data_IF_231179777536
#
_entry.id   IF_231179777536
#
_cell.length_a   1.000
_cell.length_b   1.000
_cell.length_c   1.000
_cell.angle_alpha   90.00
_cell.angle_beta   90.00
_cell.angle_gamma   90.00
#
_symmetry.space_group_name_H-M   'P 1'
#
loop_
_entity.id
_entity.type
_entity.pdbx_description
1 polymer ?
#
# COMPACT_ATOMS: atom_id res chain seq x y z
N UNK A 1 4.72 11.18 10.03
CA UNK A 1 4.37 10.69 8.21
C UNK A 1 5.23 11.15 7.29
N UNK A 2 6.38 11.00 6.36
CA UNK A 2 6.95 11.85 5.51
C UNK A 2 5.61 11.70 4.13
N UNK A 3 5.52 13.62 3.93
CA UNK A 3 4.55 13.24 2.17
C UNK A 3 4.29 12.46 1.57
N UNK A 4 3.61 12.08 0.66
CA UNK A 4 3.60 10.76 -0.34
C UNK A 4 3.41 12.27 -0.87
N UNK A 5 4.18 12.83 -1.96
CA UNK A 5 3.80 13.72 -3.16
C UNK A 5 2.95 12.95 -4.20
N UNK A 6 2.23 13.76 -4.83
CA UNK A 6 1.49 12.54 -5.66
C UNK A 6 2.39 11.76 -6.95
N UNK A 7 1.95 10.43 -6.42
CA UNK A 7 2.80 9.67 -7.21
C UNK A 7 1.61 8.54 -7.92
N UNK A 8 2.67 7.99 -9.20
CA UNK A 8 1.66 7.28 -10.11
C UNK A 8 2.47 5.44 -9.40
N UNK A 9 1.33 4.99 -9.14
CA UNK A 9 1.82 3.69 -8.45
C UNK A 9 1.30 2.62 -9.61
N UNK A 10 1.97 1.84 -9.55
CA UNK A 10 1.58 0.73 -10.88
C UNK A 10 2.07 -0.89 -9.88
N UNK A 11 0.69 -0.98 -9.69
CA UNK A 11 0.86 -2.61 -9.13
C UNK A 11 1.73 -3.52 -10.55
N UNK A 12 2.70 -4.60 -9.55
CA UNK A 12 3.77 -5.64 -10.30
C UNK A 12 3.23 -6.98 -10.60
N UNK A 13 1.80 -6.81 -9.51
CA UNK A 13 1.62 -8.45 -9.73
C UNK A 13 0.54 -8.09 -10.95
N UNK A 14 -0.71 -7.39 -11.33
CA UNK A 14 -1.95 -7.48 -12.68
C UNK A 14 -1.27 -6.19 -13.48
N UNK A 15 -0.34 -5.14 -13.09
CA UNK A 15 -0.31 -3.87 -14.27
C UNK A 15 -1.33 -2.76 -13.56
N UNK A 16 -2.51 -3.38 -12.86
CA UNK A 16 -2.95 -1.67 -12.23
C UNK A 16 -2.22 -0.41 -12.01
N UNK A 17 -2.83 0.42 -12.69
CA UNK A 17 -2.31 2.04 -12.18
C UNK A 17 -3.42 2.76 -11.74
N UNK A 18 -2.86 3.67 -10.78
CA UNK A 18 -3.66 5.24 -10.35
C UNK A 18 -2.67 6.19 -9.85
N UNK A 19 -3.14 7.10 -9.76
CA UNK A 19 -2.51 8.61 -8.86
C UNK A 19 -2.78 8.41 -7.25
N UNK A 20 -1.46 8.54 -6.62
CA UNK A 20 -1.99 8.22 -4.60
C UNK A 20 -1.12 9.33 -4.62
N UNK A 21 -1.92 10.29 -3.42
CA UNK A 21 -1.13 11.06 -2.13
C UNK A 21 -1.72 10.74 -1.20
N UNK A 22 -1.70 11.99 -0.20
CA UNK A 22 -1.65 11.42 1.19
C UNK A 22 -2.80 11.12 2.02
N UNK A 23 -4.22 12.20 0.69
CA UNK A 23 -5.29 11.68 1.12
C UNK A 23 -5.80 10.54 0.74
N UNK A 24 -5.42 9.60 -0.36
CA UNK A 24 -5.89 8.53 -1.01
C UNK A 24 -6.53 7.37 -0.40
N UNK A 25 -6.01 7.29 1.20
CA UNK A 25 -6.33 6.07 2.24
C UNK A 25 -7.98 7.00 2.81
N UNK A 26 -8.06 7.93 2.51
CA UNK A 26 -9.81 8.07 2.65
C UNK A 26 -11.07 8.30 1.29
N UNK A 27 -9.98 8.11 0.56
CA UNK A 27 -10.70 8.18 -0.93
C UNK A 27 -11.14 6.47 -1.46
N UNK A 28 -12.28 5.81 -1.36
CA UNK A 28 -12.97 4.82 -1.31
C UNK A 28 -13.04 4.22 -2.88
N UNK A 29 -12.60 5.16 -4.05
CA UNK A 29 -12.81 5.05 -5.19
C UNK A 29 -11.18 4.82 -5.55
N UNK A 30 -10.07 5.21 -5.09
CA UNK A 30 -8.69 4.66 -4.98
C UNK A 30 -7.96 3.38 -5.40
N UNK A 31 -7.67 2.69 -6.27
CA UNK A 31 -7.47 0.98 -6.57
C UNK A 31 -5.72 0.92 -5.40
N UNK A 32 -5.37 1.88 -4.60
CA UNK A 32 -4.32 1.67 -4.28
C UNK A 32 -4.40 1.91 -2.58
N UNK A 33 -4.10 1.55 -1.36
CA UNK A 33 -4.05 2.10 -0.43
C UNK A 33 -2.90 2.20 -0.11
N UNK A 34 -2.15 3.56 1.19
CA UNK A 34 -0.83 3.31 1.10
C UNK A 34 -0.43 3.57 2.46
N UNK A 35 0.61 2.78 2.67
CA UNK A 35 0.70 2.71 4.68
C UNK A 35 2.24 2.71 4.62
N UNK A 36 3.03 3.43 5.69
CA UNK A 36 4.03 2.78 6.42
C UNK A 36 4.38 1.37 6.46
N UNK A 37 5.84 1.00 6.06
CA UNK A 37 5.92 -0.64 6.34
C UNK A 37 6.77 -0.30 7.07
N UNK A 38 8.56 -0.21 6.85
CA UNK A 38 9.50 -0.27 7.74
C UNK A 38 10.29 1.04 7.08
N UNK A 39 11.48 1.32 7.80
CA UNK A 39 12.67 2.21 7.31
C UNK A 39 13.86 0.99 6.90
N UNK A 40 14.52 0.73 6.19
CA UNK A 40 15.82 0.11 5.80
C UNK A 40 16.57 0.49 6.30
N UNK A 41 17.74 -0.73 6.43
CA UNK A 41 18.61 -0.37 6.76
C UNK A 41 20.01 0.68 6.46
N UNK A 42 19.60 1.32 5.30
CA UNK A 42 20.54 2.72 4.90
C UNK A 42 19.47 3.95 5.26
N UNK A 43 18.07 3.79 6.15
CA UNK A 43 17.45 4.96 6.63
C UNK A 43 16.19 5.22 5.42
N UNK A 44 16.09 4.44 4.00
CA UNK A 44 14.79 4.88 3.69
C UNK A 44 13.70 4.30 3.88
N UNK A 45 12.53 4.68 4.08
CA UNK A 45 11.31 4.86 3.88
C UNK A 45 10.69 3.96 3.06
N UNK A 46 10.52 2.64 3.32
CA UNK A 46 9.56 1.98 2.46
C UNK A 46 7.99 1.81 2.66
N UNK A 47 7.01 1.97 2.04
CA UNK A 47 5.56 1.85 1.85
C UNK A 47 5.22 0.85 1.19
N UNK A 48 4.09 0.50 1.84
CA UNK A 48 3.15 -0.83 1.52
C UNK A 48 2.33 -0.27 0.40
N UNK A 49 2.15 -0.80 -0.72
CA UNK A 49 0.68 0.34 -1.85
C UNK A 49 0.10 -1.59 -1.55
N UNK A 50 -1.33 -1.79 -1.29
CA UNK A 50 -1.87 -2.66 -1.56
C UNK A 50 -3.08 -2.47 -2.64
N UNK A 51 -2.82 -3.18 -3.61
CA UNK A 51 -3.88 -3.32 -4.83
C UNK A 51 -5.53 -3.46 -4.87
N UNK A 52 -6.21 -3.18 -4.78
CA UNK A 52 -7.34 -3.52 -4.41
C UNK A 52 -7.84 -4.31 -5.36
N UNK A 53 -7.29 -4.14 -6.17
CA UNK A 53 -7.94 -5.55 -7.71
C UNK A 53 -7.64 -6.43 -7.94
N UNK A 54 -5.98 -6.76 -7.20
CA UNK A 54 -5.76 -8.77 -6.68
C UNK A 54 -5.16 -9.02 -5.66
N UNK A 55 -5.36 -7.70 -4.79
CA UNK A 55 -5.13 -7.84 -3.47
C UNK A 55 -3.41 -8.26 -2.96
N UNK A 56 -2.48 -7.65 -4.21
CA UNK A 56 -1.01 -7.64 -3.43
C UNK A 56 -0.63 -6.59 -3.12
N UNK A 57 0.51 -6.29 -1.93
CA UNK A 57 1.37 -5.55 -1.49
C UNK A 57 2.48 -5.01 -2.21
N UNK A 58 2.59 -3.91 -2.84
CA UNK A 58 3.57 -3.41 -3.39
C UNK A 58 4.87 -2.80 -2.27
N UNK A 59 5.90 -3.04 -1.99
CA UNK A 59 6.90 -2.20 -1.40
C UNK A 59 7.11 -1.38 -1.87
N UNK A 60 7.56 -0.36 -1.96
CA UNK A 60 8.03 0.57 -2.85
C UNK A 60 8.63 1.84 -1.73
N UNK A 61 9.37 2.80 -2.49
CA UNK A 61 10.03 3.80 -1.87
C UNK A 61 9.58 4.98 -3.03
N UNK A 62 9.57 6.40 -2.49
CA UNK A 62 9.37 7.62 -3.72
C UNK A 62 11.31 7.94 -3.86
N UNK A 63 11.48 7.75 -4.88
CA UNK A 63 12.98 7.64 -5.90
C UNK A 63 12.50 9.05 -6.82
N UNK A 64 12.89 10.12 -6.68
CA UNK A 64 13.13 11.16 -7.83
C UNK A 64 11.63 11.66 -8.71
N UNK A 65 10.49 11.54 -7.54
CA UNK A 65 9.67 11.66 -8.34
C UNK A 65 9.00 10.56 -9.66
N UNK A 66 9.57 9.42 -9.01
CA UNK A 66 8.95 7.81 -9.39
C UNK A 66 8.88 7.01 -8.14
N UNK A 67 8.60 6.15 -8.09
CA UNK A 67 8.50 4.97 -6.97
C UNK A 67 9.43 3.94 -7.50
N UNK A 68 10.71 3.47 -6.72
CA UNK A 68 11.23 2.38 -6.65
C UNK A 68 10.87 1.09 -6.05
N UNK A 69 10.42 0.26 -6.85
CA UNK A 69 9.96 -1.07 -6.14
C UNK A 69 10.96 -1.78 -5.76
N UNK A 70 10.83 -2.82 -4.51
CA UNK A 70 11.54 -3.54 -3.82
C UNK A 70 11.28 -4.85 -3.83
N UNK A 71 10.41 -5.02 -3.57
CA UNK A 71 9.04 -6.74 -3.80
C UNK A 71 7.75 -6.36 -3.81
N UNK A 72 6.72 -7.61 -4.39
CA UNK A 72 5.68 -7.74 -4.56
C UNK A 72 5.03 -9.06 -4.16
N UNK A 73 4.02 -9.40 -3.03
CA UNK A 73 3.51 -10.32 -2.20
C UNK A 73 2.39 -10.48 -2.39
N UNK A 74 1.50 -11.33 -1.95
CA UNK A 74 0.27 -11.52 -1.44
C UNK A 74 0.26 -12.27 -0.19
N UNK A 75 -0.57 -11.74 0.75
CA UNK A 75 -1.07 -12.16 2.05
C UNK A 75 -2.16 -13.06 2.19
N UNK A 76 -1.83 -14.42 2.78
CA UNK A 76 -3.43 -14.93 2.70
C UNK A 76 -4.26 -13.95 3.59
N UNK A 77 -5.73 -14.31 3.91
CA UNK A 77 -6.69 -13.50 4.92
C UNK A 77 -5.77 -12.90 6.47
N UNK A 78 -5.63 -14.23 6.53
CA UNK A 78 -5.01 -14.47 8.43
C UNK A 78 -4.16 -13.44 8.16
N UNK A 79 -2.91 -13.83 7.65
CA UNK A 79 -1.48 -12.91 7.74
C UNK A 79 -2.28 -11.13 7.49
N UNK A 80 -2.65 -11.18 6.18
CA UNK A 80 -3.32 -9.65 5.79
C UNK A 80 -3.45 -9.14 7.10
N UNK A 81 -4.51 -9.93 7.89
CA UNK A 81 -5.22 -9.34 9.27
C UNK A 81 -4.03 -9.02 9.90
N UNK A 82 -3.04 -9.68 10.27
CA UNK A 82 -2.24 -9.50 11.45
C UNK A 82 -1.47 -8.30 11.13
N UNK A 83 -0.95 -8.41 9.90
CA UNK A 83 -0.11 -7.03 8.86
C UNK A 83 -0.78 -5.55 9.51
N UNK A 84 -2.54 -6.05 9.11
CA UNK A 84 -2.68 -4.70 9.63
C UNK A 84 -3.04 -4.07 10.90
N UNK A 85 -2.88 -5.30 12.12
CA UNK A 85 -2.78 -5.09 13.53
C UNK A 85 -1.34 -4.51 13.31
N UNK A 86 -0.01 -5.32 12.94
CA UNK A 86 1.01 -4.91 13.37
C UNK A 86 1.41 -3.88 12.68
N UNK A 87 0.88 -2.91 11.64
CA UNK A 87 1.16 -2.08 11.09
C UNK A 87 0.28 -0.75 11.74
N UNK A 88 -0.78 -1.33 12.81
CA UNK A 88 -1.39 -0.37 12.82
C UNK A 88 -2.18 0.49 12.10
N UNK A 89 -2.92 -0.18 10.75
CA UNK A 89 -3.33 0.41 9.85
C UNK A 89 -4.89 0.73 10.21
N UNK A 90 -4.94 2.16 9.50
CA UNK A 90 -5.97 2.71 10.21
C UNK A 90 -7.63 2.24 10.04
N UNK A 91 -8.53 1.93 10.73
CA UNK A 91 -10.20 1.22 10.68
C UNK A 91 -10.52 1.75 9.51
N UNK A 92 -10.75 2.55 9.03
CA UNK A 92 -11.33 2.89 7.56
C UNK A 92 -10.66 1.60 6.17
N UNK A 93 -9.64 2.06 6.37
CA UNK A 93 -8.95 1.09 5.28
C UNK A 93 -8.98 -0.74 5.80
N UNK A 94 -9.00 -0.84 7.04
CA UNK A 94 -9.70 -2.11 7.70
C UNK A 94 -11.25 -2.55 7.03
N UNK A 95 -11.73 -1.32 7.30
CA UNK A 95 -13.28 -1.66 7.11
C UNK A 95 -13.71 -2.12 5.40
N UNK A 96 -12.68 -1.30 4.54
CA UNK A 96 -12.31 -1.49 3.23
C UNK A 96 -11.71 -2.51 2.29
N UNK A 97 -10.97 -3.37 3.28
CA UNK A 97 -10.29 -4.49 2.82
C UNK A 97 -11.43 -5.83 3.23
N UNK A 98 -11.87 -5.74 4.43
CA UNK A 98 -12.80 -6.86 4.62
C UNK A 98 -14.62 -6.54 3.92
N UNK A 99 -14.82 -5.45 3.23
CA UNK A 99 -15.98 -4.78 2.12
C UNK A 99 -15.25 -5.50 1.06
N UNK A 100 -14.02 -5.59 0.25
CA UNK A 100 -13.41 -6.34 -0.72
C UNK A 100 -13.32 -7.27 -0.74
N UNK A 101 -13.62 -7.86 0.53
CA UNK A 101 -13.53 -9.86 0.71
C UNK A 101 -12.04 -9.81 0.94
N UNK A 102 -10.93 -9.31 1.14
CA UNK A 102 -9.43 -9.35 1.47
C UNK A 102 -9.44 -9.67 2.90
N UNK A 103 -10.14 -9.96 4.00
CA UNK A 103 -10.19 -9.68 5.06
C UNK A 103 -11.73 -10.14 5.91
#
# INVERSE_FOLDING_TARGET
>A
MKEIKISKVTCQACGETDQVNNDSNHDALKKFFVWPSHTDHTGLNIYAFFCFSCGSINAAAPDAGNLKYFITYKLDKPDLKKWCINKGVDQMIVNRLTTAGYL
#
